data_IF_536883984162
#
_entry.id   IF_536883984162
#
_cell.length_a   1.000
_cell.length_b   1.000
_cell.length_c   1.000
_cell.angle_alpha   90.00
_cell.angle_beta   90.00
_cell.angle_gamma   90.00
#
_symmetry.space_group_name_H-M   'P 1'
#
loop_
_entity.id
_entity.type
_entity.pdbx_description
1 polymer ?
#
# COMPACT_ATOMS: atom_id res chain seq x y z
N UNK A 1 2.80 -25.64 5.58
CA UNK A 1 2.68 -25.11 4.23
C UNK A 1 2.59 -26.11 3.89
N UNK A 2 1.44 -26.47 3.08
CA UNK A 2 0.99 -27.20 1.78
C UNK A 2 0.64 -26.76 0.30
N UNK A 3 2.20 -25.84 -0.04
CA UNK A 3 1.45 -25.65 -1.70
C UNK A 3 2.90 -26.47 -2.19
N UNK A 4 1.83 -27.64 -3.65
CA UNK A 4 2.72 -27.71 -4.85
C UNK A 4 4.52 -27.35 -4.55
N UNK A 5 5.08 -27.68 -4.33
CA UNK A 5 6.53 -27.25 -4.42
C UNK A 5 7.00 -27.57 -5.83
N UNK A 6 8.39 -26.98 -6.76
CA UNK A 6 8.63 -27.01 -7.69
C UNK A 6 9.03 -28.22 -7.89
N UNK A 7 9.02 -29.56 -7.19
CA UNK A 7 9.17 -30.58 -7.32
C UNK A 7 7.90 -31.50 -8.09
N UNK A 8 6.99 -31.13 -7.07
CA UNK A 8 5.69 -31.86 -7.64
C UNK A 8 5.57 -31.34 -9.08
N UNK A 9 5.47 -30.17 -9.37
CA UNK A 9 5.48 -29.74 -10.69
C UNK A 9 6.19 -30.35 -11.86
N UNK A 10 7.34 -30.83 -11.48
CA UNK A 10 8.95 -30.82 -12.16
C UNK A 10 8.29 -33.17 -12.30
N UNK A 11 7.89 -33.38 -11.12
CA UNK A 11 7.09 -34.94 -11.08
C UNK A 11 6.11 -35.48 -12.21
N UNK A 12 5.25 -34.63 -11.45
CA UNK A 12 3.94 -34.20 -12.70
C UNK A 12 4.31 -34.16 -14.29
N UNK A 13 5.07 -33.16 -14.70
CA UNK A 13 5.66 -32.81 -16.30
C UNK A 13 6.45 -33.66 -16.85
N UNK A 14 6.98 -34.68 -15.59
CA UNK A 14 8.17 -35.82 -16.68
C UNK A 14 6.91 -37.09 -16.14
N UNK A 15 6.00 -37.42 -15.34
CA UNK A 15 5.35 -38.35 -15.70
C UNK A 15 3.54 -37.93 -16.03
N UNK A 16 3.43 -37.25 -16.97
CA UNK A 16 2.41 -36.82 -18.28
C UNK A 16 1.09 -36.53 -17.38
N UNK A 17 1.07 -36.04 -16.18
CA UNK A 17 -0.01 -35.65 -15.74
C UNK A 17 0.01 -34.02 -15.67
N UNK A 18 -1.56 -33.76 -15.52
CA UNK A 18 -1.60 -31.79 -16.12
C UNK A 18 -0.97 -31.43 -14.75
N UNK A 19 -0.39 -30.30 -15.15
CA UNK A 19 0.58 -29.54 -14.35
C UNK A 19 -0.28 -29.04 -13.21
N UNK A 20 -1.23 -28.55 -13.39
CA UNK A 20 -2.45 -28.31 -12.52
C UNK A 20 -3.36 -29.21 -11.82
N UNK A 21 -3.36 -29.05 -10.34
CA UNK A 21 -4.51 -30.11 -9.96
C UNK A 21 -5.16 -29.63 -8.67
N UNK A 22 -6.48 -29.36 -8.92
CA UNK A 22 -7.55 -28.78 -8.09
C UNK A 22 -7.03 -29.80 -6.47
N UNK A 23 -7.47 -31.07 -6.66
CA UNK A 23 -6.99 -31.42 -5.16
C UNK A 23 -5.48 -31.51 -4.63
N UNK A 24 -4.62 -31.31 -4.76
CA UNK A 24 -3.41 -31.07 -4.44
C UNK A 24 -3.08 -29.74 -3.83
N UNK A 25 -4.10 -28.79 -4.48
CA UNK A 25 -3.86 -27.05 -3.96
C UNK A 25 -4.75 -27.26 -2.77
N UNK A 26 -4.61 -26.64 -1.48
CA UNK A 26 -5.34 -25.97 -0.28
C UNK A 26 -5.82 -25.49 -1.02
N UNK A 27 -7.03 -25.10 -0.29
CA UNK A 27 -7.94 -24.27 -0.42
C UNK A 27 -7.76 -22.64 0.10
N UNK A 28 -6.82 -23.20 1.05
CA UNK A 28 -6.58 -21.47 1.65
C UNK A 28 -5.60 -20.65 0.31
N UNK A 29 -5.19 -21.40 -0.83
CA UNK A 29 -4.50 -20.77 -1.79
C UNK A 29 -5.13 -20.40 -2.95
N UNK A 30 -6.61 -20.70 -3.05
CA UNK A 30 -7.86 -20.67 -3.49
C UNK A 30 -7.77 -18.77 -4.02
N UNK A 31 -8.28 -18.40 -5.27
CA UNK A 31 -8.45 -17.01 -5.41
C UNK A 31 -9.77 -16.42 -4.37
N UNK A 32 -10.48 -16.98 -4.58
CA UNK A 32 -11.42 -17.04 -3.12
C UNK A 32 -11.03 -16.65 -2.19
N UNK A 33 -9.91 -17.43 -1.20
CA UNK A 33 -9.77 -17.37 0.08
C UNK A 33 -8.91 -16.11 0.03
N UNK A 34 -7.98 -15.50 -0.79
CA UNK A 34 -7.78 -14.57 -1.05
C UNK A 34 -8.49 -13.55 -1.04
N UNK A 35 -9.54 -13.32 -1.75
CA UNK A 35 -10.22 -11.96 -1.15
C UNK A 35 -11.31 -12.23 -0.32
N UNK A 36 -11.71 -12.92 0.35
CA UNK A 36 -11.85 -12.76 1.72
C UNK A 36 -11.16 -12.35 2.53
N UNK A 37 -10.02 -13.23 3.05
CA UNK A 37 -8.97 -12.72 4.04
C UNK A 37 -8.22 -11.53 3.75
N UNK A 38 -8.09 -11.26 2.99
CA UNK A 38 -6.94 -9.76 2.49
C UNK A 38 -7.98 -8.85 2.50
N UNK A 39 -7.71 -7.58 4.15
CA UNK A 39 -8.10 -6.74 3.78
C UNK A 39 -7.87 -5.52 2.55
N UNK A 40 -7.06 -5.56 2.28
CA UNK A 40 -6.38 -4.97 1.03
C UNK A 40 -7.01 -4.85 -0.41
N UNK A 41 -7.52 -6.14 -0.43
CA UNK A 41 -8.42 -6.76 -1.76
C UNK A 41 -9.91 -6.42 -1.20
N UNK A 42 -10.68 -6.46 -0.25
CA UNK A 42 -12.30 -6.61 -0.15
C UNK A 42 -13.06 -5.05 -0.13
N UNK A 43 -11.95 -3.90 -0.75
CA UNK A 43 -12.55 -2.80 -1.35
C UNK A 43 -12.75 -2.84 -2.90
N UNK A 44 -11.91 -3.87 -3.55
CA UNK A 44 -12.53 -4.02 -4.70
C UNK A 44 -14.03 -5.01 -5.26
N UNK A 45 -14.26 -5.61 -4.06
CA UNK A 45 -15.05 -6.85 -3.94
C UNK A 45 -16.65 -5.87 -4.47
N UNK A 46 -16.93 -5.13 -3.94
CA UNK A 46 -17.86 -4.37 -2.92
C UNK A 46 -18.22 -3.29 -4.45
N UNK A 47 -17.50 -3.12 -5.55
CA UNK A 47 -17.54 -2.63 -6.86
C UNK A 47 -17.83 -3.34 -8.44
N UNK A 48 -17.97 -4.68 -7.77
CA UNK A 48 -17.83 -5.32 -8.38
C UNK A 48 -19.22 -6.47 -8.74
N UNK A 49 -20.37 -5.29 -9.27
CA UNK A 49 -21.49 -5.95 -9.91
C UNK A 49 -21.43 -6.77 -11.10
N UNK A 50 -20.49 -7.44 -11.00
CA UNK A 50 -20.13 -8.40 -12.53
C UNK A 50 -20.35 -9.81 -12.13
N UNK A 51 -20.99 -10.53 -12.79
CA UNK A 51 -20.91 -12.24 -11.92
C UNK A 51 -21.43 -12.70 -13.60
N UNK A 52 -20.62 -12.46 -14.33
CA UNK A 52 -20.80 -13.31 -16.53
C UNK A 52 -19.23 -13.61 -16.34
N UNK A 53 -18.99 -15.01 -16.38
CA UNK A 53 -18.51 -16.05 -16.82
C UNK A 53 -18.35 -15.85 -18.30
N UNK A 54 -17.04 -15.00 -19.03
CA UNK A 54 -17.03 -14.55 -19.92
C UNK A 54 -15.18 -15.31 -20.34
N UNK A 55 -15.06 -16.45 -20.52
CA UNK A 55 -13.40 -16.65 -20.87
C UNK A 55 -13.28 -15.84 -21.81
N UNK A 56 -12.76 -14.32 -21.79
CA UNK A 56 -11.89 -12.76 -22.49
C UNK A 56 -10.52 -13.24 -21.91
N UNK A 57 -9.99 -13.29 -22.95
CA UNK A 57 -8.25 -13.29 -22.86
C UNK A 57 -8.05 -11.94 -22.53
N UNK A 58 -8.23 -11.27 -21.33
CA UNK A 58 -7.70 -10.28 -20.41
C UNK A 58 -6.12 -10.35 -20.52
N UNK A 59 -6.10 -9.99 -21.58
CA UNK A 59 -4.64 -8.85 -21.76
C UNK A 59 -4.35 -8.09 -20.25
N UNK A 60 -4.35 -8.22 -19.74
CA UNK A 60 -3.77 -7.79 -18.62
C UNK A 60 -2.59 -7.44 -18.41
N UNK A 61 -2.11 -6.43 -19.02
CA UNK A 61 -0.88 -5.46 -18.75
C UNK A 61 -1.21 -5.12 -17.38
N UNK A 62 -0.51 -5.41 -16.56
CA UNK A 62 -1.16 -5.06 -15.04
C UNK A 62 -0.46 -3.24 -15.39
N UNK A 63 -1.39 -2.54 -15.15
CA UNK A 63 -1.10 -1.15 -14.99
C UNK A 63 -1.15 -0.95 -13.32
N UNK A 64 0.14 -1.65 -12.80
CA UNK A 64 0.27 -1.33 -11.46
C UNK A 64 1.28 -0.11 -11.52
N UNK A 65 -0.43 1.21 -11.26
CA UNK A 65 0.19 2.20 -10.50
C UNK A 65 1.06 2.09 -9.71
N UNK A 66 2.49 1.74 -10.00
CA UNK A 66 3.35 1.78 -8.60
C UNK A 66 3.44 3.08 -7.70
N UNK A 67 2.16 2.83 -6.44
CA UNK A 67 2.25 3.56 -5.46
C UNK A 67 3.48 3.44 -4.45
N UNK A 68 4.22 4.07 -5.54
CA UNK A 68 5.40 4.41 -4.46
C UNK A 68 5.71 4.29 -3.26
N UNK A 69 5.34 3.53 -2.09
CA UNK A 69 5.35 3.32 -1.08
C UNK A 69 6.38 3.96 -0.14
N UNK A 70 6.48 5.39 0.13
CA UNK A 70 7.54 6.25 0.55
C UNK A 70 7.82 5.65 1.75
N UNK A 71 9.51 5.33 1.48
CA UNK A 71 10.06 4.26 2.85
C UNK A 71 9.88 5.57 4.12
N UNK A 72 9.59 4.84 4.98
CA UNK A 72 9.01 5.40 6.41
C UNK A 72 10.67 6.28 6.47
N UNK A 73 10.05 7.30 6.89
CA UNK A 73 11.71 8.34 7.02
C UNK A 73 12.37 7.89 8.39
N UNK A 74 13.85 7.89 8.44
CA UNK A 74 14.55 7.98 9.20
C UNK A 74 14.27 9.22 10.65
N UNK A 75 14.87 8.65 11.51
CA UNK A 75 14.30 9.79 12.86
C UNK A 75 15.28 11.08 12.62
N UNK A 76 16.85 11.16 11.78
CA UNK A 76 17.52 12.11 11.59
C UNK A 76 16.96 12.77 10.47
N UNK A 77 16.25 11.98 9.13
CA UNK A 77 15.35 12.29 8.28
C UNK A 77 14.21 13.58 8.51
N UNK A 78 13.72 13.38 9.68
CA UNK A 78 12.46 13.76 9.78
C UNK A 78 13.16 14.82 11.22
N UNK A 79 13.84 15.01 11.90
CA UNK A 79 14.80 16.04 12.54
C UNK A 79 14.75 16.91 11.93
N UNK A 80 16.07 16.34 10.89
CA UNK A 80 16.56 17.51 9.86
C UNK A 80 15.22 18.58 9.10
N UNK A 81 14.06 18.09 8.26
CA UNK A 81 12.95 18.36 7.98
C UNK A 81 12.13 18.86 8.32
N UNK A 82 11.86 18.89 9.91
CA UNK A 82 10.99 19.42 10.82
C UNK A 82 11.88 20.80 11.29
N UNK A 83 13.21 20.54 11.68
CA UNK A 83 14.18 21.63 11.91
C UNK A 83 14.30 23.03 10.83
N UNK A 84 14.53 22.44 9.66
CA UNK A 84 14.59 23.46 8.92
C UNK A 84 13.30 24.54 8.25
N UNK A 85 12.03 23.69 8.79
CA UNK A 85 10.82 24.10 8.73
C UNK A 85 10.70 25.58 9.71
N UNK A 86 10.77 24.81 11.04
CA UNK A 86 10.82 25.66 12.11
C UNK A 86 11.41 27.21 11.75
N UNK A 87 12.47 26.45 11.35
CA UNK A 87 13.34 27.88 11.72
C UNK A 87 13.46 29.02 10.53
N UNK A 88 12.57 28.54 9.33
CA UNK A 88 11.90 29.26 8.23
C UNK A 88 10.88 30.19 9.08
N UNK A 89 10.12 29.59 9.86
CA UNK A 89 8.53 29.59 10.59
C UNK A 89 9.25 31.08 11.52
N UNK A 90 10.31 30.56 12.13
CA UNK A 90 11.09 31.13 13.15
C UNK A 90 11.40 32.93 12.33
N UNK A 91 11.77 32.98 11.67
CA UNK A 91 12.53 33.80 10.39
C UNK A 91 10.80 34.90 9.65
N UNK A 92 9.97 33.76 9.66
CA UNK A 92 9.12 34.74 8.88
C UNK A 92 8.31 35.13 9.96
N UNK A 93 7.88 35.33 11.21
CA UNK A 93 7.63 35.63 12.43
C UNK A 93 8.40 37.25 12.75
N UNK A 94 9.46 36.62 12.77
CA UNK A 94 10.35 37.39 13.34
C UNK A 94 10.36 38.77 12.27
N UNK A 95 10.75 39.06 10.99
CA UNK A 95 10.16 39.57 9.90
C UNK A 95 8.76 40.60 10.41
N UNK A 96 7.38 39.59 10.54
CA UNK A 96 6.47 40.55 11.17
C UNK A 96 6.37 41.68 11.61
N UNK A 97 5.43 42.75 11.05
CA UNK A 97 5.52 44.00 11.96
C UNK A 97 5.50 43.33 13.83
N UNK A 98 5.79 44.71 14.65
CA UNK A 98 5.98 44.30 16.05
C UNK A 98 4.16 44.88 16.48
N UNK A 99 3.57 45.26 15.55
CA UNK A 99 2.27 44.97 16.11
C UNK A 99 1.19 43.39 15.65
N UNK A 100 2.16 42.79 15.20
CA UNK A 100 1.20 41.56 14.64
C UNK A 100 2.02 40.15 15.16
N UNK A 101 3.05 40.36 15.29
CA UNK A 101 4.04 39.42 16.08
C UNK A 101 3.25 38.56 17.54
N UNK A 102 2.87 39.30 18.31
CA UNK A 102 2.39 38.43 19.48
C UNK A 102 1.29 37.62 19.14
N UNK A 103 0.28 37.93 18.06
CA UNK A 103 -0.96 37.43 17.22
C UNK A 103 -0.52 36.29 16.57
N UNK A 104 0.68 36.62 15.72
CA UNK A 104 1.13 35.34 15.04
C UNK A 104 1.78 34.06 15.76
N UNK A 105 2.29 34.73 16.88
CA UNK A 105 2.82 33.58 17.22
C UNK A 105 2.21 32.98 18.19
N UNK A 106 1.06 33.19 18.80
CA UNK A 106 0.00 33.14 19.52
C UNK A 106 -0.80 31.96 18.32
N UNK A 107 -1.11 32.44 17.55
CA UNK A 107 -1.81 30.94 16.43
C UNK A 107 -0.94 30.54 15.97
N UNK A 108 0.48 30.24 15.73
CA UNK A 108 1.76 29.39 15.90
C UNK A 108 1.53 27.98 16.77
N UNK A 109 1.27 28.97 18.24
CA UNK A 109 1.23 28.05 19.32
C UNK A 109 0.20 26.86 19.85
N UNK A 110 -1.13 27.75 18.79
CA UNK A 110 -2.71 26.80 19.00
C UNK A 110 -2.22 25.98 17.87
N UNK A 111 -1.93 26.14 16.81
CA UNK A 111 -1.29 25.13 15.96
C UNK A 111 -0.54 23.95 16.63
N UNK A 112 0.51 23.79 17.55
CA UNK A 112 1.29 23.42 18.22
C UNK A 112 0.67 22.18 18.98
N UNK A 113 -0.60 22.91 19.85
CA UNK A 113 -1.19 21.64 20.86
C UNK A 113 -2.12 21.29 20.07
N UNK A 114 -2.56 21.14 19.25
CA UNK A 114 -3.76 20.31 18.64
C UNK A 114 -3.19 18.99 17.84
#
# INVERSE_FOLDING_TARGET
MRLPCCHIFEYRRKSGFPLYDSTLCDKRWSREFYYRSQRALKTAIVNSECNEQYDVEINVEPRIEQIKSKKPKSSHEKFRKASLCTTKIAELISYSSNVHFDRKLEQLNLLLRS
#
